data_IF_374059432705
#
_entry.id   IF_374059432705
#
_cell.length_a   1.000
_cell.length_b   1.000
_cell.length_c   1.000
_cell.angle_alpha   90.00
_cell.angle_beta   90.00
_cell.angle_gamma   90.00
#
_symmetry.space_group_name_H-M   'P 1'
#
loop_
_entity.id
_entity.type
_entity.pdbx_description
1 polymer ?
#
# COMPACT_ATOMS: atom_id res chain seq x y z
N UNK A 1 -22.73 18.32 0.85
CA UNK A 1 -23.19 17.00 1.14
C UNK A 1 -22.57 15.85 0.19
N UNK A 2 -22.15 16.18 -1.07
CA UNK A 2 -21.32 15.37 -2.09
C UNK A 2 -19.58 15.27 -1.45
N UNK A 3 -19.42 16.57 -0.77
CA UNK A 3 -17.98 16.03 -0.64
C UNK A 3 -17.55 15.66 0.56
N UNK A 4 -18.52 15.63 1.81
CA UNK A 4 -18.78 15.03 3.02
C UNK A 4 -18.33 13.67 2.76
N UNK A 5 -19.60 12.84 1.81
CA UNK A 5 -19.52 11.44 1.28
C UNK A 5 -18.26 10.94 0.88
N UNK A 6 -17.73 12.05 -0.24
CA UNK A 6 -16.65 11.68 -0.49
C UNK A 6 -15.34 11.37 0.55
N UNK A 7 -15.11 12.30 1.26
CA UNK A 7 -14.20 12.02 2.46
C UNK A 7 -14.43 10.53 3.05
N UNK A 8 -15.77 10.16 3.63
CA UNK A 8 -15.88 8.77 3.88
C UNK A 8 -15.15 7.73 3.19
N UNK A 9 -15.97 8.35 2.09
CA UNK A 9 -15.59 6.61 0.98
C UNK A 9 -13.66 6.61 1.22
N UNK A 10 -13.08 7.62 1.15
CA UNK A 10 -11.86 7.91 0.70
C UNK A 10 -11.00 7.60 2.20
N UNK A 11 -11.84 7.61 3.28
CA UNK A 11 -10.64 7.87 4.67
C UNK A 11 -11.40 5.93 4.56
N UNK A 12 -12.46 5.39 4.22
CA UNK A 12 -12.98 3.75 3.90
C UNK A 12 -11.75 2.81 3.39
N UNK A 13 -12.12 3.75 2.22
CA UNK A 13 -11.08 3.03 1.28
C UNK A 13 -8.87 2.90 1.07
N UNK A 14 -8.82 3.72 2.39
CA UNK A 14 -7.64 4.38 2.68
C UNK A 14 -7.23 2.98 3.74
N UNK A 15 -8.14 2.83 4.82
CA UNK A 15 -8.43 1.77 5.88
C UNK A 15 -8.40 0.51 4.85
N UNK A 16 -9.00 0.39 4.51
CA UNK A 16 -8.95 -1.19 3.69
C UNK A 16 -8.01 -1.48 2.63
N UNK A 17 -7.39 -0.34 1.96
CA UNK A 17 -6.00 -0.39 1.67
C UNK A 17 -4.78 -0.71 2.06
N UNK A 18 -4.89 -0.66 3.85
CA UNK A 18 -4.43 -0.34 4.89
C UNK A 18 -4.18 -1.71 5.60
N UNK A 19 -5.51 -2.46 5.29
CA UNK A 19 -5.61 -4.14 5.96
C UNK A 19 -4.98 -4.73 5.02
N UNK A 20 -5.17 -4.62 3.66
CA UNK A 20 -4.93 -5.79 2.52
C UNK A 20 -3.21 -5.41 2.56
N UNK A 21 -3.01 -4.46 3.01
CA UNK A 21 -1.07 -4.45 3.34
C UNK A 21 -0.70 -5.30 4.07
N UNK A 22 -1.78 -5.15 5.37
CA UNK A 22 -0.78 -5.91 6.65
C UNK A 22 -1.39 -7.84 6.38
N UNK A 23 -2.61 -7.52 5.57
CA UNK A 23 -2.72 -9.10 5.01
C UNK A 23 -1.97 -9.81 4.24
N UNK A 24 -1.48 -9.29 3.06
CA UNK A 24 0.20 -9.26 2.85
C UNK A 24 1.41 -10.06 2.80
N UNK A 25 1.59 -8.71 4.01
CA UNK A 25 2.81 -9.34 4.72
C UNK A 25 2.54 -10.42 6.11
N UNK A 26 1.70 -10.55 6.47
CA UNK A 26 1.53 -11.33 7.73
C UNK A 26 0.91 -12.68 7.12
N UNK A 27 0.27 -13.03 6.04
CA UNK A 27 0.12 -14.30 5.42
C UNK A 27 0.86 -14.91 4.31
N UNK A 28 1.60 -13.99 3.68
CA UNK A 28 2.72 -14.86 2.91
C UNK A 28 3.94 -14.19 2.99
N UNK A 29 4.83 -14.50 2.03
CA UNK A 29 6.55 -14.63 1.94
C UNK A 29 6.99 -13.27 1.65
N UNK A 30 5.94 -12.00 1.57
CA UNK A 30 5.79 -10.81 0.83
C UNK A 30 6.49 -11.27 -0.23
N UNK A 31 7.02 -9.79 -1.46
CA UNK A 31 6.85 -10.03 -2.72
C UNK A 31 8.19 -11.00 -2.76
N UNK A 32 7.91 -11.62 -4.31
CA UNK A 32 8.77 -12.40 -5.05
C UNK A 32 10.05 -11.62 -6.21
N UNK A 33 11.11 -11.88 -5.83
CA UNK A 33 12.37 -10.91 -6.67
C UNK A 33 13.14 -12.15 -6.68
N UNK A 34 13.95 -11.72 -8.42
CA UNK A 34 14.82 -12.80 -9.06
C UNK A 34 16.39 -12.24 -8.53
N UNK A 35 16.95 -13.45 -7.94
CA UNK A 35 17.99 -13.78 -7.35
C UNK A 35 19.20 -13.55 -8.11
N UNK A 36 20.09 -12.19 -7.53
CA UNK A 36 21.06 -11.80 -8.79
C UNK A 36 22.42 -12.88 -8.53
N UNK A 37 22.64 -13.42 -6.91
CA UNK A 37 24.14 -13.51 -6.43
C UNK A 37 23.90 -15.18 -6.17
N UNK A 38 22.83 -15.81 -6.75
CA UNK A 38 22.35 -17.24 -6.19
C UNK A 38 22.06 -18.26 -7.16
N UNK A 39 22.02 -18.36 -8.18
CA UNK A 39 22.16 -19.16 -9.09
C UNK A 39 20.74 -19.04 -10.02
N UNK A 40 20.15 -17.59 -10.11
CA UNK A 40 19.38 -18.08 -11.06
C UNK A 40 17.78 -17.93 -10.82
N UNK A 41 17.00 -18.53 -9.51
CA UNK A 41 15.96 -18.33 -9.24
C UNK A 41 15.13 -17.58 -8.82
N UNK A 42 14.08 -17.43 -8.67
CA UNK A 42 12.69 -16.33 -8.14
C UNK A 42 13.13 -16.77 -6.65
N UNK A 43 13.17 -15.96 -5.88
CA UNK A 43 13.00 -16.56 -4.24
C UNK A 43 12.26 -15.12 -3.74
N UNK A 44 11.73 -14.87 -2.28
CA UNK A 44 10.78 -14.03 -1.86
C UNK A 44 11.95 -13.28 -1.10
N UNK A 45 11.91 -11.76 -1.14
CA UNK A 45 12.51 -10.52 -0.64
C UNK A 45 12.50 -10.65 0.53
N UNK A 46 12.14 -11.43 1.26
CA UNK A 46 11.88 -11.59 3.30
C UNK A 46 13.26 -12.67 3.26
N UNK A 47 13.51 -13.25 2.07
CA UNK A 47 14.34 -14.46 2.38
C UNK A 47 15.60 -14.03 2.16
N UNK A 48 15.65 -13.20 0.97
CA UNK A 48 16.97 -12.24 0.91
C UNK A 48 17.28 -11.74 1.82
N UNK A 49 16.48 -10.67 2.45
CA UNK A 49 16.85 -9.58 3.70
C UNK A 49 17.86 -10.29 4.64
N UNK A 50 17.56 -11.76 4.96
CA UNK A 50 18.10 -12.86 5.75
C UNK A 50 17.64 -12.34 6.87
N UNK A 51 16.36 -12.07 7.06
CA UNK A 51 15.44 -11.91 7.87
C UNK A 51 14.79 -12.94 8.53
N UNK A 52 15.18 -13.98 9.71
CA UNK A 52 14.62 -15.03 10.38
C UNK A 52 13.18 -14.52 10.11
N UNK A 53 12.18 -15.35 9.74
CA UNK A 53 10.77 -15.38 10.06
C UNK A 53 10.00 -14.08 10.00
N UNK A 54 10.28 -12.90 10.25
CA UNK A 54 9.75 -11.59 10.94
C UNK A 54 9.81 -10.38 10.84
N UNK A 55 10.32 -10.06 10.09
CA UNK A 55 10.96 -8.56 9.29
C UNK A 55 10.91 -7.87 8.18
N UNK A 56 9.55 -7.89 7.81
CA UNK A 56 9.17 -7.78 6.29
C UNK A 56 8.74 -6.16 6.80
N UNK A 57 8.88 -5.65 7.65
CA UNK A 57 8.36 -4.42 8.22
C UNK A 57 7.55 -3.18 7.05
N UNK A 58 8.35 -3.48 6.14
CA UNK A 58 7.77 -1.67 5.59
C UNK A 58 6.48 -1.87 4.88
N UNK A 59 5.58 -2.75 4.04
CA UNK A 59 4.19 -2.76 3.74
C UNK A 59 3.70 -2.83 4.60
N UNK A 60 3.73 -3.89 5.67
CA UNK A 60 3.18 -4.15 6.96
C UNK A 60 2.61 -2.61 7.72
N UNK A 61 4.10 -1.30 7.89
CA UNK A 61 4.23 -0.13 8.74
C UNK A 61 3.51 0.53 7.74
N UNK A 62 3.28 0.25 6.52
CA UNK A 62 2.16 0.94 5.50
C UNK A 62 1.28 1.01 5.98
N UNK A 63 0.89 -0.08 6.03
CA UNK A 63 -0.89 -0.59 6.29
C UNK A 63 -0.79 0.12 7.84
N UNK A 64 -0.10 -0.26 8.65
CA UNK A 64 -0.68 0.75 10.03
C UNK A 64 -1.07 2.03 9.92
N UNK A 65 -0.07 3.06 9.21
CA UNK A 65 -0.23 4.72 9.04
C UNK A 65 -1.37 4.35 8.51
N UNK A 66 -1.54 3.89 7.23
CA UNK A 66 -2.99 3.92 6.71
C UNK A 66 -4.17 3.52 7.48
N UNK A 67 -3.99 2.81 8.23
CA UNK A 67 -5.25 2.53 8.99
C UNK A 67 -5.59 3.25 9.88
N UNK A 68 -4.67 4.00 10.48
CA UNK A 68 -4.49 5.11 11.53
C UNK A 68 -5.11 6.50 11.08
N UNK A 69 -4.19 6.90 9.36
CA UNK A 69 -4.55 7.78 8.87
C UNK A 69 -6.01 8.07 8.56
N UNK A 70 -6.74 6.70 7.91
CA UNK A 70 -7.68 6.83 7.53
C UNK A 70 -9.13 7.08 8.52
N UNK A 71 -8.87 6.29 9.59
CA UNK A 71 -9.52 6.30 11.21
C UNK A 71 -9.39 8.02 11.44
N UNK A 72 -8.22 8.60 11.14
CA UNK A 72 -8.68 10.48 12.01
C UNK A 72 -9.13 10.87 10.64
N UNK A 73 -8.93 10.81 9.57
CA UNK A 73 -9.69 11.18 8.65
C UNK A 73 -11.04 11.29 8.47
N UNK A 74 -11.58 10.12 9.11
CA UNK A 74 -13.13 9.91 9.25
C UNK A 74 -14.00 10.79 10.25
N UNK A 75 -12.98 11.55 11.35
CA UNK A 75 -13.65 12.12 12.26
C UNK A 75 -12.90 13.87 11.82
N UNK A 76 -12.21 13.94 11.13
CA UNK A 76 -11.64 15.15 10.76
C UNK A 76 -12.55 16.35 10.21
N UNK A 77 -13.55 17.45 10.81
CA UNK A 77 -14.98 18.01 9.45
C UNK A 77 -14.06 19.05 8.53
N UNK A 78 -12.90 19.59 8.15
CA UNK A 78 -12.25 20.55 7.77
C UNK A 78 -11.66 19.23 6.45
N UNK A 79 -12.35 19.77 5.25
CA UNK A 79 -11.71 19.18 4.24
C UNK A 79 -10.34 19.27 4.15
N UNK A 80 -9.84 20.47 4.39
CA UNK A 80 -8.12 20.88 3.57
C UNK A 80 -7.70 19.96 4.08
N UNK A 81 -7.80 19.44 5.67
CA UNK A 81 -6.93 18.88 6.61
C UNK A 81 -6.79 17.40 6.16
N UNK A 82 -8.21 16.64 6.00
CA UNK A 82 -8.00 15.68 5.16
C UNK A 82 -7.28 15.44 3.68
N UNK A 83 -7.39 16.48 2.82
CA UNK A 83 -6.58 16.07 1.80
C UNK A 83 -5.23 16.21 1.94
N UNK A 84 -4.44 17.27 2.96
CA UNK A 84 -3.39 16.88 3.74
C UNK A 84 -2.94 15.69 3.86
N UNK A 85 -3.61 15.14 4.97
CA UNK A 85 -3.52 13.55 5.55
C UNK A 85 -3.65 12.81 4.20
N UNK A 86 -4.58 12.68 3.40
CA UNK A 86 -4.52 12.26 1.97
C UNK A 86 -3.12 11.78 1.16
N UNK A 87 -3.05 13.07 0.99
CA UNK A 87 -1.49 13.15 0.26
C UNK A 87 -0.51 12.64 1.17
N UNK A 88 -0.46 13.31 2.79
CA UNK A 88 0.62 12.49 3.13
C UNK A 88 0.63 10.94 3.42
N UNK A 89 -0.40 10.03 3.51
CA UNK A 89 -0.83 8.52 3.02
C UNK A 89 0.24 8.59 1.55
N UNK A 90 -0.13 9.11 0.39
CA UNK A 90 0.61 9.19 -0.84
C UNK A 90 2.10 8.68 -0.91
N UNK A 91 2.13 9.87 -0.41
CA UNK A 91 3.95 10.45 -0.20
C UNK A 91 4.07 9.01 0.72
N UNK A 92 4.00 8.60 1.74
CA UNK A 92 4.28 7.43 2.19
C UNK A 92 4.37 5.89 1.36
N UNK A 93 3.34 5.65 0.51
CA UNK A 93 3.10 4.78 -0.26
C UNK A 93 4.26 4.91 -1.37
N UNK A 94 4.81 6.41 -2.08
CA UNK A 94 5.71 6.23 -2.58
C UNK A 94 7.09 6.39 -2.34
N UNK A 95 7.37 6.91 -1.22
CA UNK A 95 8.63 6.17 -0.23
C UNK A 95 8.83 4.77 -0.22
N UNK A 96 8.32 4.03 0.45
CA UNK A 96 7.61 2.58 0.49
C UNK A 96 8.19 1.94 -0.34
N UNK A 97 7.76 2.26 -1.62
CA UNK A 97 8.18 1.60 -2.89
C UNK A 97 9.42 1.98 -3.72
N UNK A 98 9.99 3.03 -3.35
CA UNK A 98 11.61 3.49 -3.39
C UNK A 98 12.61 2.22 -2.69
N UNK A 99 11.98 2.25 -1.70
CA UNK A 99 13.04 1.52 -0.75
C UNK A 99 13.62 0.07 -1.32
N UNK A 100 12.08 -0.46 -1.91
CA UNK A 100 12.97 -1.86 -2.81
C UNK A 100 13.65 -2.28 -3.31
N UNK A 101 15.06 -2.23 -3.45
CA UNK A 101 16.61 -2.17 -4.08
C UNK A 101 16.69 -3.10 -4.91
N UNK A 102 15.86 -4.50 -4.93
CA UNK A 102 16.64 -5.10 -6.03
C UNK A 102 15.77 -5.18 -7.47
N UNK A 103 14.20 -4.85 -7.91
CA UNK A 103 13.25 -4.91 -8.93
C UNK A 103 12.54 -3.60 -8.57
N UNK A 104 12.11 -3.23 -9.80
CA UNK A 104 11.25 -2.15 -9.96
C UNK A 104 9.80 -3.18 -9.51
N UNK A 105 9.15 -1.87 -8.32
CA UNK A 105 7.84 -2.27 -8.35
C UNK A 105 7.11 -3.18 -9.26
N UNK A 106 6.76 -2.78 -10.15
CA UNK A 106 6.08 -3.43 -11.55
C UNK A 106 6.56 -5.11 -11.74
N UNK A 107 7.83 -4.74 -11.76
CA UNK A 107 8.14 -6.78 -11.59
C UNK A 107 7.57 -7.27 -10.68
N UNK A 108 7.61 -6.56 -9.39
CA UNK A 108 7.97 -7.51 -7.90
C UNK A 108 6.48 -7.90 -8.25
N UNK A 109 5.61 -7.38 -8.61
CA UNK A 109 3.83 -7.33 -8.43
C UNK A 109 4.02 -8.34 -9.47
N UNK A 110 4.32 -8.51 -11.48
CA UNK A 110 4.50 -9.33 -11.89
C UNK A 110 4.69 -10.40 -11.09
N UNK A 111 5.94 -10.70 -10.58
CA UNK A 111 6.77 -12.18 -10.21
C UNK A 111 5.69 -12.54 -8.77
N UNK A 112 5.47 -11.58 -8.25
CA UNK A 112 4.94 -12.29 -7.45
C UNK A 112 3.28 -12.48 -7.59
N UNK A 113 2.70 -12.12 -8.00
CA UNK A 113 1.37 -12.41 -9.10
C UNK A 113 1.37 -13.90 -9.79
N UNK A 114 2.72 -13.62 -10.55
CA UNK A 114 2.74 -15.29 -11.23
C UNK A 114 3.18 -16.65 -10.07
N UNK A 115 3.96 -15.84 -9.31
CA UNK A 115 4.33 -17.41 -8.54
C UNK A 115 3.97 -17.79 -7.19
N UNK A 116 3.21 -16.49 -6.31
CA UNK A 116 3.07 -16.61 -4.92
C UNK A 116 1.53 -16.38 -5.43
N UNK A 117 0.99 -16.51 -6.31
CA UNK A 117 -0.87 -16.07 -6.45
C UNK A 117 -1.24 -15.44 -5.32
N UNK A 118 -0.64 -13.86 -5.13
CA UNK A 118 -0.67 -13.58 -4.06
C UNK A 118 -2.23 -12.67 -3.97
N UNK A 119 -3.14 -12.86 -3.95
CA UNK A 119 -4.71 -11.92 -3.79
C UNK A 119 -4.81 -10.71 -3.10
N UNK A 120 -4.01 -10.73 -1.88
CA UNK A 120 -4.18 -9.53 -1.17
C UNK A 120 -3.26 -8.87 -1.63
N UNK A 121 -2.40 -8.97 -2.26
CA UNK A 121 -1.67 -7.56 -2.98
C UNK A 121 -2.46 -7.06 -4.32
N UNK A 122 -3.39 -7.96 -5.14
CA UNK A 122 -3.92 -7.47 -6.46
C UNK A 122 -4.86 -6.52 -5.80
N UNK A 123 -5.88 -7.08 -4.83
CA UNK A 123 -6.78 -6.54 -3.99
C UNK A 123 -5.99 -4.89 -3.61
N UNK A 124 -4.82 -5.00 -2.71
CA UNK A 124 -4.15 -4.27 -2.21
C UNK A 124 -3.75 -2.28 -3.29
N UNK A 125 -3.73 -3.03 -4.53
CA UNK A 125 -3.31 -2.16 -6.01
C UNK A 125 -4.44 -1.71 -6.14
N UNK A 126 -5.82 -2.77 -6.62
CA UNK A 126 -6.79 -2.39 -6.64
C UNK A 126 -7.50 -1.11 -5.89
N UNK A 127 -7.37 -1.18 -4.58
CA UNK A 127 -7.81 -0.34 -3.19
C UNK A 127 -6.80 1.05 -3.64
N UNK A 128 -5.92 0.79 -3.83
CA UNK A 128 -4.75 2.47 -4.17
C UNK A 128 -5.02 3.02 -5.00
N UNK A 129 -5.53 2.07 -6.38
CA UNK A 129 -5.88 3.15 -7.53
C UNK A 129 -7.14 3.47 -7.18
N UNK A 130 -7.89 3.11 -6.78
CA UNK A 130 -9.89 3.42 -6.05
C UNK A 130 -9.50 4.78 -5.19
N UNK A 131 -8.37 4.51 -4.30
CA UNK A 131 -8.14 5.92 -3.52
C UNK A 131 -7.71 7.01 -4.24
N UNK A 132 -6.52 6.73 -5.52
CA UNK A 132 -6.44 7.90 -6.13
C UNK A 132 -7.05 8.49 -7.02
N UNK A 133 -8.08 7.66 -7.34
CA UNK A 133 -9.29 8.10 -7.98
C UNK A 133 -10.39 9.20 -7.27
N UNK A 134 -10.59 8.60 -5.86
CA UNK A 134 -11.57 9.40 -5.21
C UNK A 134 -10.58 10.57 -4.22
N UNK A 135 -9.21 10.51 -4.12
CA UNK A 135 -8.67 11.84 -3.99
C UNK A 135 -8.23 12.72 -4.29
N UNK A 136 -8.25 12.54 -6.12
CA UNK A 136 -8.07 13.32 -7.46
C UNK A 136 -9.37 14.06 -7.71
N UNK A 137 -10.62 13.29 -7.55
CA UNK A 137 -12.01 13.45 -7.79
C UNK A 137 -12.22 14.82 -5.86
N UNK A 138 -11.64 14.62 -5.21
CA UNK A 138 -12.02 15.48 -4.20
C UNK A 138 -11.07 16.70 -3.95
N UNK A 139 -10.30 16.57 -4.64
CA UNK A 139 -9.03 17.82 -4.60
C UNK A 139 -9.65 18.64 -5.63
N UNK A 140 -10.06 18.21 -6.84
CA UNK A 140 -10.37 18.96 -8.03
C UNK A 140 -11.73 19.35 -7.91
N UNK A 141 -12.72 19.10 -6.36
CA UNK A 141 -13.86 19.48 -6.27
C UNK A 141 -13.52 20.63 -5.08
N UNK A 142 -12.78 20.76 -4.61
CA UNK A 142 -12.44 21.86 -3.82
C UNK A 142 -11.70 22.83 -4.06
N UNK A 143 -10.57 22.84 -4.83
CA UNK A 143 -10.28 24.38 -5.07
C UNK A 143 -11.49 24.70 -6.35
#
# INVERSE_FOLDING_TARGET
>A
MKNLTLKHYLALILILSGILAICFESLTKGFVTYMPYGGGEFVYLREMEGSNEDESVLLWFFGIVSVILGTIMFFVKNITYVLRIGFFAYVFLFLCALMIDSDPLNQLIINTVKFDHNIYLILWCIFLALYTVVFTILNMRND
#
